data_IF_876783680339
#
_entry.id   IF_876783680339
#
_cell.length_a   1.000
_cell.length_b   1.000
_cell.length_c   1.000
_cell.angle_alpha   90.00
_cell.angle_beta   90.00
_cell.angle_gamma   90.00
#
_symmetry.space_group_name_H-M   'P 1'
#
loop_
_entity.id
_entity.type
_entity.pdbx_description
1 polymer ?
#
# COMPACT_ATOMS: atom_id res chain seq x y z
N UNK A 1 -50.85 11.91 3.83
CA UNK A 1 -49.16 11.70 4.55
C UNK A 1 -48.32 10.94 3.62
N UNK A 2 -47.03 11.29 2.93
CA UNK A 2 -46.17 10.41 2.29
C UNK A 2 -45.68 9.24 3.00
N UNK A 3 -46.21 7.75 2.91
CA UNK A 3 -45.23 6.75 2.81
C UNK A 3 -43.51 6.90 2.79
N UNK A 4 -42.71 8.03 3.05
CA UNK A 4 -41.36 8.08 3.19
C UNK A 4 -40.33 7.03 4.13
N UNK A 5 -40.90 6.39 4.62
CA UNK A 5 -40.12 5.81 5.39
C UNK A 5 -40.65 4.23 5.56
N UNK A 6 -40.48 3.67 4.44
CA UNK A 6 -40.93 1.79 4.04
C UNK A 6 -39.00 1.71 3.66
N UNK A 7 -38.31 2.02 4.37
CA UNK A 7 -36.91 0.93 4.09
C UNK A 7 -36.78 -0.17 4.08
N UNK A 8 -36.99 -0.50 3.47
CA UNK A 8 -36.60 -2.27 2.57
C UNK A 8 -35.32 -2.80 3.39
N UNK A 9 -35.31 -2.80 4.56
CA UNK A 9 -34.22 -3.93 4.71
C UNK A 9 -33.88 -5.35 4.18
N UNK A 10 -33.41 -4.73 3.17
CA UNK A 10 -32.74 -6.30 2.49
C UNK A 10 -31.75 -6.87 3.31
N UNK A 11 -32.41 -8.19 4.26
CA UNK A 11 -31.23 -8.80 4.92
C UNK A 11 -30.54 -9.75 4.00
N UNK A 12 -29.79 -9.95 3.74
CA UNK A 12 -29.08 -10.69 2.83
C UNK A 12 -29.10 -12.34 3.79
N UNK A 13 -29.39 -13.60 3.04
CA UNK A 13 -29.36 -14.60 4.07
C UNK A 13 -28.17 -15.04 4.33
N UNK A 14 -27.52 -14.82 3.18
CA UNK A 14 -26.21 -15.55 3.03
C UNK A 14 -25.12 -14.69 3.11
N UNK A 15 -25.74 -13.48 4.36
CA UNK A 15 -24.38 -12.95 4.67
C UNK A 15 -23.96 -13.48 5.62
N UNK A 16 -22.61 -13.70 5.74
CA UNK A 16 -21.25 -14.37 6.92
C UNK A 16 -21.86 -13.43 8.25
N UNK A 17 -22.18 -14.28 9.20
CA UNK A 17 -22.09 -13.92 10.53
C UNK A 17 -21.23 -12.70 11.04
N UNK A 18 -21.61 -11.64 11.69
CA UNK A 18 -20.28 -10.88 12.27
C UNK A 18 -19.20 -11.30 13.12
N UNK A 19 -19.69 -12.52 13.86
CA UNK A 19 -18.41 -12.92 14.48
C UNK A 19 -18.10 -14.26 14.04
N UNK A 20 -17.83 -14.40 12.34
CA UNK A 20 -17.41 -15.48 11.75
C UNK A 20 -15.89 -15.58 11.69
N UNK A 21 -15.12 -16.86 11.75
CA UNK A 21 -13.77 -16.65 11.92
C UNK A 21 -12.79 -16.44 11.00
N UNK A 22 -11.77 -15.26 11.41
CA UNK A 22 -10.82 -14.77 10.79
C UNK A 22 -10.37 -16.02 10.06
N UNK A 23 -10.32 -15.92 8.39
CA UNK A 23 -9.12 -17.09 7.65
C UNK A 23 -7.71 -16.65 7.35
N UNK A 24 -7.54 -15.03 7.95
CA UNK A 24 -6.11 -14.99 8.41
C UNK A 24 -5.94 -13.82 9.17
N UNK A 25 -5.29 -13.70 10.12
CA UNK A 25 -4.79 -12.51 10.83
C UNK A 25 -4.71 -11.26 10.34
N UNK A 26 -5.16 -9.75 10.71
CA UNK A 26 -5.00 -8.70 9.94
C UNK A 26 -3.13 -8.45 10.25
N UNK A 27 -2.67 -8.66 11.13
CA UNK A 27 -1.06 -8.69 12.06
C UNK A 27 -0.47 -9.48 10.50
N UNK A 28 -0.62 -10.58 9.93
CA UNK A 28 -0.01 -11.45 8.97
C UNK A 28 0.16 -10.70 7.56
N UNK A 29 -1.25 -10.43 7.00
CA UNK A 29 -1.69 -9.81 6.07
C UNK A 29 -0.71 -7.87 6.37
N UNK A 30 -0.74 -7.31 7.09
CA UNK A 30 0.39 -6.22 7.47
C UNK A 30 1.76 -6.46 6.95
N UNK A 31 2.05 -7.47 7.87
CA UNK A 31 3.88 -7.85 7.79
C UNK A 31 3.89 -7.83 6.35
N UNK A 32 2.80 -9.45 5.16
CA UNK A 32 3.09 -9.32 4.03
C UNK A 32 3.21 -8.19 3.27
N UNK A 33 2.61 -7.43 3.12
CA UNK A 33 2.34 -5.96 2.44
C UNK A 33 3.39 -5.35 3.16
N UNK A 34 3.97 -5.34 3.63
CA UNK A 34 5.11 -4.61 4.04
C UNK A 34 6.17 -4.77 3.73
N UNK A 35 6.55 -6.04 3.44
CA UNK A 35 7.31 -7.10 2.83
C UNK A 35 7.43 -6.56 1.64
N UNK A 36 5.89 -6.71 0.95
CA UNK A 36 6.42 -6.61 -0.81
C UNK A 36 6.48 -4.92 -1.31
N UNK A 37 5.84 -4.18 -0.52
CA UNK A 37 6.42 -2.67 -0.54
C UNK A 37 8.15 -2.17 -0.41
N UNK A 38 8.50 -3.09 0.57
CA UNK A 38 10.75 -2.83 0.61
C UNK A 38 10.86 -3.82 0.01
N UNK A 39 10.22 -4.64 -0.91
CA UNK A 39 11.39 -5.43 -1.72
C UNK A 39 10.82 -4.49 -3.11
N UNK A 40 9.69 -4.02 -3.54
CA UNK A 40 9.93 -3.14 -4.53
C UNK A 40 10.61 -1.93 -4.43
N UNK A 41 11.01 -1.49 -3.22
CA UNK A 41 11.50 0.18 -2.90
C UNK A 41 12.84 -0.07 -3.20
N UNK A 42 13.31 -1.36 -2.81
CA UNK A 42 14.59 -2.09 -2.45
C UNK A 42 15.23 -2.24 -4.22
N UNK A 43 14.04 -2.68 -4.81
CA UNK A 43 14.40 -3.05 -6.53
C UNK A 43 13.93 -1.60 -7.17
N UNK A 44 13.52 -0.88 -7.07
CA UNK A 44 13.02 0.80 -7.60
C UNK A 44 14.58 1.50 -7.07
N UNK A 45 15.00 1.51 -6.26
CA UNK A 45 16.48 1.98 -5.90
C UNK A 45 17.56 1.79 -6.05
N UNK A 46 17.99 0.88 -6.08
CA UNK A 46 19.13 -0.10 -6.98
C UNK A 46 18.84 0.13 -8.36
N UNK A 47 17.87 0.03 -9.08
CA UNK A 47 17.70 0.17 -10.50
C UNK A 47 17.79 2.13 -10.75
N UNK A 48 17.08 3.04 -9.86
CA UNK A 48 17.36 3.97 -10.10
C UNK A 48 19.12 4.61 -9.84
N UNK A 49 19.44 3.87 -8.80
CA UNK A 49 20.83 4.29 -8.51
C UNK A 49 21.48 4.04 -9.26
N UNK A 50 21.33 2.61 -9.85
CA UNK A 50 22.47 2.45 -11.66
C UNK A 50 22.23 3.22 -12.80
N UNK A 51 21.22 4.18 -12.50
CA UNK A 51 20.82 4.80 -13.96
C UNK A 51 21.37 6.60 -13.38
N UNK A 52 21.62 6.51 -12.12
CA UNK A 52 22.23 8.20 -11.89
C UNK A 52 21.19 8.57 -10.76
N UNK A 53 21.56 8.81 -9.46
CA UNK A 53 20.82 9.48 -8.46
C UNK A 53 21.17 11.10 -7.71
N UNK A 54 22.32 11.29 -8.54
CA UNK A 54 23.06 12.51 -8.19
C UNK A 54 22.68 13.67 -8.98
N UNK A 55 22.77 14.62 -8.01
CA UNK A 55 22.69 16.03 -8.62
C UNK A 55 23.63 16.60 -9.51
N UNK A 56 23.94 17.04 -10.56
CA UNK A 56 25.39 17.21 -11.41
C UNK A 56 25.06 18.35 -12.02
N UNK A 57 26.11 19.59 -11.98
CA UNK A 57 26.14 20.89 -12.97
C UNK A 57 24.58 20.69 -13.59
N UNK A 58 24.47 19.95 -14.45
CA UNK A 58 23.45 20.19 -15.07
C UNK A 58 22.10 20.36 -14.89
N UNK A 59 21.99 19.04 -14.19
CA UNK A 59 20.58 19.51 -13.48
C UNK A 59 20.33 17.73 -13.05
N UNK A 60 19.71 17.62 -11.89
CA UNK A 60 19.19 16.27 -11.51
C UNK A 60 18.81 15.27 -12.86
N UNK A 61 20.23 13.69 -12.29
CA UNK A 61 20.23 12.72 -12.97
C UNK A 61 18.69 12.06 -13.12
N UNK A 62 18.61 11.32 -14.18
CA UNK A 62 17.22 10.66 -14.43
C UNK A 62 16.37 9.88 -13.70
N UNK A 63 17.49 8.83 -12.45
CA UNK A 63 17.36 8.32 -11.59
C UNK A 63 17.21 8.80 -9.81
N UNK A 64 17.53 9.90 -9.89
CA UNK A 64 17.71 10.89 -9.01
C UNK A 64 16.25 10.87 -7.90
N UNK A 65 15.20 11.85 -8.84
CA UNK A 65 13.66 11.71 -8.46
C UNK A 65 13.43 10.54 -7.32
N UNK A 66 13.04 9.56 -8.68
CA UNK A 66 12.80 7.73 -8.42
C UNK A 66 13.29 7.29 -7.50
N UNK A 67 14.62 7.66 -7.35
CA UNK A 67 15.63 6.67 -6.15
C UNK A 67 15.10 7.59 -4.64
N UNK A 68 15.02 8.78 -4.69
CA UNK A 68 14.68 9.14 -3.61
C UNK A 68 13.00 8.62 -2.99
N UNK A 69 12.39 8.54 -3.64
CA UNK A 69 10.61 8.20 -3.68
C UNK A 69 10.54 6.81 -3.01
N UNK A 70 11.98 5.58 -3.48
CA UNK A 70 11.92 4.33 -3.11
C UNK A 70 12.55 4.59 -2.43
N UNK A 71 12.94 5.60 -1.34
CA UNK A 71 14.15 5.38 0.20
C UNK A 71 12.69 5.76 1.04
N UNK A 72 11.92 6.83 0.65
CA UNK A 72 11.12 6.89 1.64
C UNK A 72 9.68 5.73 1.38
N UNK A 73 9.08 5.51 0.39
CA UNK A 73 8.71 3.94 0.44
C UNK A 73 9.31 2.79 1.00
N UNK A 74 10.32 2.44 1.61
CA UNK A 74 11.15 1.52 2.00
C UNK A 74 10.98 2.04 3.63
N UNK A 75 11.36 2.81 3.66
CA UNK A 75 10.98 3.66 5.24
C UNK A 75 9.55 3.45 5.91
N UNK A 76 8.75 3.97 5.08
CA UNK A 76 7.57 3.62 5.68
C UNK A 76 7.07 2.07 5.61
N UNK A 77 7.56 1.69 4.92
CA UNK A 77 7.46 0.39 4.76
C UNK A 77 7.97 -0.67 6.17
N UNK A 78 9.16 0.09 6.91
CA UNK A 78 9.45 -0.54 7.91
C UNK A 78 8.54 0.23 9.31
N UNK A 79 8.17 1.42 8.89
CA UNK A 79 7.12 1.47 10.06
C UNK A 79 6.21 1.44 10.63
N UNK A 80 5.32 1.12 9.44
CA UNK A 80 4.13 0.48 9.90
C UNK A 80 3.99 -0.97 10.17
#
# INVERSE_FOLDING_TARGET
MSQTDLEIVVDDPTAPEDDSPSVVSSGAVEIVVCLLLFALAAILGYDNWRTGASWDSTGPEPGYFPFYLSIILGGGSLYG
#
